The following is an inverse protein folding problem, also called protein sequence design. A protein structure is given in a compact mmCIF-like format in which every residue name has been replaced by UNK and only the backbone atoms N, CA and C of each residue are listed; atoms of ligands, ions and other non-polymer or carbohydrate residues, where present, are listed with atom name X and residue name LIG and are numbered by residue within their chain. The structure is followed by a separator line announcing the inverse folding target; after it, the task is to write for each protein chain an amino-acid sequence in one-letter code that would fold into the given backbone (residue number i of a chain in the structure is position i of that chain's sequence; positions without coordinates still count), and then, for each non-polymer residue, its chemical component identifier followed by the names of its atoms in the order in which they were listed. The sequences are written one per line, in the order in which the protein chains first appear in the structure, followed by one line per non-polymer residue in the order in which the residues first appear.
data_IF_500009406145
#
_entry.id   IF_500009406145
#
_cell.length_a   1.000
_cell.length_b   1.000
_cell.length_c   1.000
_cell.angle_alpha   90.00
_cell.angle_beta   90.00
_cell.angle_gamma   90.00
#
_symmetry.space_group_name_H-M   'P 1'
#
loop_
_entity.id
_entity.type
_entity.pdbx_description
1 polymer ?
#
# COMPACT_ATOMS: atom_id res chain seq x y z
N UNK A 1 9.40 -1.03 20.98
CA UNK A 1 8.44 -1.35 20.15
C UNK A 1 8.48 -2.71 19.19
N UNK A 2 7.76 -3.20 19.50
CA UNK A 2 7.60 -4.54 17.88
C UNK A 2 7.25 -4.08 17.03
N UNK A 3 8.20 -4.34 15.79
CA UNK A 3 7.20 -4.83 14.32
C UNK A 3 7.03 -5.85 13.88
N UNK A 4 6.10 -6.33 13.17
CA UNK A 4 5.76 -7.48 12.65
C UNK A 4 5.94 -6.72 10.77
N UNK A 5 6.21 -7.74 10.35
CA UNK A 5 6.12 -7.58 8.83
C UNK A 5 5.77 -8.99 8.12
N UNK A 6 4.97 -8.81 7.24
CA UNK A 6 4.69 -10.02 6.67
C UNK A 6 4.08 -9.84 5.07
N UNK A 7 4.35 -10.91 4.55
CA UNK A 7 3.59 -10.67 2.92
C UNK A 7 2.10 -11.33 3.06
N UNK A 8 1.50 -11.01 2.11
CA UNK A 8 0.07 -10.95 2.04
C UNK A 8 -0.20 -10.92 0.66
N UNK A 9 -1.55 -10.60 -0.61
CA UNK A 9 -1.76 -10.64 -1.36
C UNK A 9 -2.81 -9.40 -1.58
N UNK A 10 -2.65 -8.58 -1.96
CA UNK A 10 -3.19 -6.85 -1.68
C UNK A 10 -3.87 -6.77 -3.65
N UNK A 11 -4.88 -6.33 -3.65
CA UNK A 11 -5.39 -5.91 -4.88
C UNK A 11 -5.10 -6.35 -6.26
N UNK A 12 -5.02 -7.66 -5.89
CA UNK A 12 -4.02 -8.64 -7.03
C UNK A 12 -2.62 -9.03 -7.13
N UNK A 13 -2.27 -7.99 -6.39
CA UNK A 13 -0.21 -8.01 -6.58
C UNK A 13 0.14 -8.61 -4.93
N UNK A 14 1.32 -8.72 -4.93
CA UNK A 14 2.36 -9.17 -4.17
C UNK A 14 2.27 -8.25 -2.84
N UNK A 15 2.29 -8.10 -1.94
CA UNK A 15 2.69 -6.66 -0.99
C UNK A 15 3.20 -7.54 0.35
N UNK A 16 4.24 -6.64 0.86
CA UNK A 16 4.24 -6.68 2.49
C UNK A 16 3.94 -5.33 2.96
N UNK A 17 3.15 -6.14 4.24
CA UNK A 17 2.75 -5.30 5.40
C UNK A 17 3.58 -5.00 6.19
N UNK A 18 3.88 -3.79 6.95
CA UNK A 18 4.64 -3.71 8.02
C UNK A 18 3.55 -3.05 9.13
N UNK A 19 3.64 -3.51 10.28
CA UNK A 19 2.19 -3.20 11.19
C UNK A 19 2.76 -3.05 12.80
N UNK A 20 3.03 -1.76 13.40
CA UNK A 20 3.37 -2.05 14.85
C UNK A 20 1.52 -1.24 15.67
N UNK A 21 2.25 -1.03 16.60
CA UNK A 21 0.85 -0.51 18.00
C UNK A 21 -0.16 0.60 17.10
N UNK A 22 0.34 1.36 16.03
CA UNK A 22 -0.19 2.98 15.62
C UNK A 22 -1.05 2.59 14.37
N UNK A 23 0.12 1.92 13.72
CA UNK A 23 -0.29 1.88 12.22
C UNK A 23 0.71 0.85 11.50
N UNK A 24 -0.40 0.46 10.35
CA UNK A 24 -0.40 -0.58 9.42
C UNK A 24 0.42 0.20 7.73
N UNK A 25 1.79 0.31 7.49
CA UNK A 25 2.17 0.31 6.05
C UNK A 25 2.16 -0.77 4.97
N UNK A 26 1.52 -0.84 3.89
CA UNK A 26 1.76 -1.66 3.14
C UNK A 26 2.30 -1.09 1.85
N UNK A 27 3.59 -1.93 1.09
CA UNK A 27 4.16 -1.58 0.27
C UNK A 27 4.47 -2.68 -1.20
N UNK A 28 3.92 -2.71 -2.82
CA UNK A 28 3.73 -3.02 -3.50
C UNK A 28 4.96 -3.56 -4.85
N UNK A 29 6.19 -3.64 -4.08
CA UNK A 29 7.30 -4.22 -4.83
C UNK A 29 6.91 -4.02 -6.17
N UNK A 30 6.26 -4.93 -7.33
CA UNK A 30 6.07 -4.90 -8.89
C UNK A 30 5.57 -3.78 -8.78
N UNK A 31 5.40 -2.84 -7.98
CA UNK A 31 5.02 -1.71 -8.43
C UNK A 31 6.07 -0.50 -8.09
N UNK A 32 7.24 -0.70 -8.40
CA UNK A 32 8.48 0.06 -7.97
C UNK A 32 8.67 0.64 -6.12
N UNK A 33 7.98 -0.43 -5.73
CA UNK A 33 7.65 -0.58 -4.47
C UNK A 33 6.83 0.90 -3.86
N UNK A 34 5.90 1.15 -4.69
CA UNK A 34 4.78 1.71 -4.07
C UNK A 34 4.17 1.52 -2.23
N UNK A 35 3.89 2.52 -1.85
CA UNK A 35 2.99 2.32 -0.97
C UNK A 35 2.20 2.87 -1.47
N UNK A 36 0.94 1.95 -0.87
CA UNK A 36 -0.40 1.90 -1.07
C UNK A 36 -1.34 1.33 -0.49
N UNK A 37 -0.96 1.83 0.81
CA UNK A 37 -1.74 1.65 2.50
C UNK A 37 -0.70 2.80 3.61
N UNK A 38 -1.59 3.70 4.26
CA UNK A 38 -0.76 4.03 5.57
C UNK A 38 -2.26 4.29 6.49
N UNK A 39 -2.44 3.29 7.03
CA UNK A 39 -3.63 3.12 8.15
C UNK A 39 -2.89 3.12 9.44
N UNK A 40 -4.02 4.23 9.83
CA UNK A 40 -3.92 4.57 11.21
C UNK A 40 -4.96 3.40 12.40
N UNK A 41 -4.27 2.75 13.12
CA UNK A 41 -4.80 1.68 13.39
C UNK A 41 -5.72 2.04 14.48
N UNK A 42 -5.21 3.36 15.05
CA UNK A 42 -6.22 3.98 16.09
C UNK A 42 -7.53 4.56 16.04
N UNK A 43 -7.59 5.36 14.84
CA UNK A 43 -8.42 5.82 15.08
C UNK A 43 -9.22 5.46 13.69
N UNK A 44 -8.67 4.00 12.90
CA UNK A 44 -9.42 3.33 11.84
C UNK A 44 -9.38 4.05 10.67
N UNK A 45 -8.58 4.66 10.57
CA UNK A 45 -8.27 5.39 9.30
C UNK A 45 -7.46 5.50 8.03
N UNK A 46 -7.83 5.60 6.93
CA UNK A 46 -6.41 5.23 6.09
C UNK A 46 -6.32 6.62 5.53
N UNK A 47 -5.01 7.10 5.36
CA UNK A 47 -4.40 8.04 4.94
C UNK A 47 -4.52 8.71 3.71
N UNK A 48 -4.23 7.65 3.01
CA UNK A 48 -3.83 7.63 1.59
C UNK A 48 -4.70 7.96 0.71
N UNK A 49 -4.78 8.63 0.05
CA UNK A 49 -6.42 9.05 -0.59
C UNK A 49 -6.93 7.47 -2.01
N UNK A 50 -7.63 7.11 -1.87
CA UNK A 50 -7.93 5.84 -2.86
C UNK A 50 -9.09 6.58 -3.77
N UNK A 51 -8.73 6.86 -4.93
CA UNK A 51 -9.48 7.16 -5.97
C UNK A 51 -10.20 6.18 -6.09
N UNK A 52 -11.49 4.90 -6.64
CA UNK A 52 -12.12 4.22 -7.07
C UNK A 52 -12.42 4.04 -8.50
N UNK A 53 -12.08 5.31 -9.36
CA UNK A 53 -12.13 5.40 -11.19
C UNK A 53 -10.57 5.15 -11.24
N UNK A 54 -9.27 5.08 -10.76
CA UNK A 54 -8.21 4.88 -10.81
C UNK A 54 -7.45 3.83 -10.03
N UNK A 55 -7.64 2.10 -10.46
CA UNK A 55 -6.86 0.94 -10.07
C UNK A 55 -5.68 1.06 -10.09
N UNK A 56 -4.99 0.51 -9.01
CA UNK A 56 -3.88 0.37 -8.73
C UNK A 56 -3.15 -0.38 -10.03
N UNK A 57 -2.47 -0.02 -11.11
CA UNK A 57 -2.18 -1.25 -12.72
C UNK A 57 -0.29 -0.89 -12.42
N UNK A 58 0.22 -1.88 -12.98
CA UNK A 58 1.26 -2.00 -13.47
C UNK A 58 2.05 -0.63 -14.60
N UNK A 59 3.02 0.03 -14.06
CA UNK A 59 3.33 1.29 -15.04
C UNK A 59 3.52 0.42 -16.20
N UNK A 60 3.23 1.14 -17.55
CA UNK A 60 3.56 0.54 -18.45
C UNK A 60 4.79 1.92 -19.23
N UNK A 61 5.04 1.11 -20.44
CA UNK A 61 6.48 2.09 -20.44
C UNK A 61 5.76 2.99 -21.46
N UNK A 62 6.28 4.60 -20.84
CA UNK A 62 5.60 5.48 -21.55
C UNK A 62 4.28 6.22 -21.11
N UNK A 63 3.50 5.97 -19.27
CA UNK A 63 3.11 6.23 -19.02
C UNK A 63 3.30 7.97 -18.16
N UNK A 64 2.45 8.93 -18.54
CA UNK A 64 2.94 9.87 -17.95
C UNK A 64 1.48 10.04 -16.74
N UNK A 65 1.87 10.68 -15.63
CA UNK A 65 1.09 11.19 -14.45
C UNK A 65 0.42 12.65 -15.48
N UNK A 66 -0.23 12.63 -15.53
CA UNK A 66 -1.43 14.15 -15.61
C UNK A 66 -2.04 14.12 -14.42
#
# INVERSE_FOLDING_TARGET
MKTLSYAEHYLGFNSVAMENNLLRIRVVPELGCKIVEIYDLENKHEWLWRDKSRPIMLAQYGDAYD
#
